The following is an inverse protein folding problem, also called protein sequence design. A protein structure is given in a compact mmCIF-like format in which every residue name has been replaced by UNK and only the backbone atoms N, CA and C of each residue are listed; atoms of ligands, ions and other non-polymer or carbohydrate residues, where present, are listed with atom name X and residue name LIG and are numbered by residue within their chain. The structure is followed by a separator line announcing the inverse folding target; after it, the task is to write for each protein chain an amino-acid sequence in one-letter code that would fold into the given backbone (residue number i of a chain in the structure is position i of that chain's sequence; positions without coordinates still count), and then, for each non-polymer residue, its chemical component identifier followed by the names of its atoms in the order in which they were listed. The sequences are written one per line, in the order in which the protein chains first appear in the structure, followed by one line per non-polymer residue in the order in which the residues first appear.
data_IF_902368840160
#
_entry.id   IF_902368840160
#
_cell.length_a   1.000
_cell.length_b   1.000
_cell.length_c   1.000
_cell.angle_alpha   90.00
_cell.angle_beta   90.00
_cell.angle_gamma   90.00
#
_symmetry.space_group_name_H-M   'P 1'
#
loop_
_entity.id
_entity.type
_entity.pdbx_description
1 polymer ?
#
# COMPACT_ATOMS: atom_id res chain seq x y z
N UNK A 1 -7.02 -14.86 -17.86
CA UNK A 1 -5.33 -15.08 -17.18
C UNK A 1 -5.94 -16.30 -16.37
N UNK A 2 -5.30 -17.57 -16.07
CA UNK A 2 -5.74 -18.63 -15.42
C UNK A 2 -4.99 -18.40 -14.08
N UNK A 3 -5.57 -19.61 -13.00
CA UNK A 3 -5.26 -19.10 -11.88
C UNK A 3 -3.80 -19.47 -11.58
N UNK A 4 -3.22 -20.91 -12.75
CA UNK A 4 -1.71 -21.18 -12.69
C UNK A 4 -1.21 -19.67 -13.41
N UNK A 5 -1.15 -18.77 -14.08
CA UNK A 5 -0.84 -17.58 -14.55
C UNK A 5 -0.58 -16.57 -13.44
N UNK A 6 -1.66 -16.47 -12.40
CA UNK A 6 -1.98 -15.51 -11.82
C UNK A 6 -0.77 -15.81 -10.43
N UNK A 7 -0.49 -17.16 -10.25
CA UNK A 7 0.12 -18.04 -9.07
C UNK A 7 1.50 -17.17 -9.64
N UNK A 8 1.92 -17.61 -10.84
CA UNK A 8 3.48 -17.12 -11.46
C UNK A 8 3.29 -15.76 -11.41
N UNK A 9 2.63 -15.36 -11.87
CA UNK A 9 2.44 -13.44 -11.68
C UNK A 9 2.88 -13.24 -9.67
N UNK A 10 2.34 -14.08 -9.33
CA UNK A 10 2.49 -13.11 -7.62
C UNK A 10 3.75 -13.96 -7.08
N UNK A 11 4.17 -15.40 -7.35
CA UNK A 11 5.31 -15.55 -7.21
C UNK A 11 7.09 -14.61 -7.94
N UNK A 12 6.61 -14.33 -9.24
CA UNK A 12 7.82 -12.84 -9.77
C UNK A 12 7.75 -12.12 -8.91
N UNK A 13 6.21 -11.02 -8.52
CA UNK A 13 6.23 -10.03 -7.89
C UNK A 13 6.78 -10.32 -6.24
N UNK A 14 6.70 -11.57 -5.65
CA UNK A 14 7.17 -11.48 -4.21
C UNK A 14 8.69 -12.23 -4.85
N UNK A 15 9.48 -12.34 -5.57
CA UNK A 15 10.90 -12.28 -5.57
C UNK A 15 10.93 -10.81 -6.01
N UNK A 16 10.59 -10.27 -6.60
CA UNK A 16 10.77 -8.80 -7.04
C UNK A 16 10.73 -8.04 -5.73
N UNK A 17 10.39 -8.21 -4.66
CA UNK A 17 10.08 -7.15 -3.73
C UNK A 17 11.11 -7.84 -2.66
N UNK A 18 11.76 -9.08 -3.11
CA UNK A 18 13.48 -9.62 -2.18
C UNK A 18 14.52 -8.50 -2.84
N UNK A 19 14.81 -8.47 -3.95
CA UNK A 19 15.37 -7.50 -4.94
C UNK A 19 15.39 -6.57 -4.42
N UNK A 20 14.03 -5.87 -4.46
CA UNK A 20 14.05 -4.37 -3.92
C UNK A 20 14.50 -4.24 -2.62
N UNK A 21 14.24 -5.12 -1.38
CA UNK A 21 14.39 -5.10 -0.24
C UNK A 21 16.65 -5.42 -0.49
N UNK A 22 16.73 -6.17 -0.84
CA UNK A 22 18.25 -6.32 -0.99
C UNK A 22 18.81 -5.11 -1.84
N UNK A 23 18.44 -4.53 -2.41
CA UNK A 23 18.73 -3.05 -2.84
C UNK A 23 18.64 -1.85 -2.00
N UNK A 24 17.66 -1.94 -1.45
CA UNK A 24 17.88 -0.89 -0.26
C UNK A 24 18.26 -1.36 1.10
N UNK A 25 18.97 -2.75 1.83
CA UNK A 25 19.78 -2.95 2.41
C UNK A 25 21.21 -2.50 1.75
N UNK A 26 21.50 -2.89 0.70
CA UNK A 26 22.55 -2.11 0.09
C UNK A 26 22.67 -0.56 0.21
N UNK A 27 21.79 0.22 0.12
CA UNK A 27 21.85 1.43 0.19
C UNK A 27 22.04 1.83 1.31
N UNK A 28 21.27 1.26 2.46
CA UNK A 28 21.23 1.37 3.92
C UNK A 28 23.05 1.10 4.78
N UNK A 29 23.62 0.09 4.07
CA UNK A 29 24.86 -0.07 4.10
C UNK A 29 25.88 0.74 3.79
N UNK A 30 25.19 1.45 2.98
CA UNK A 30 26.14 3.03 1.94
C UNK A 30 26.72 3.77 3.31
N UNK A 31 28.54 3.81 3.36
CA UNK A 31 28.46 4.67 4.22
C UNK A 31 28.66 6.44 3.23
N UNK A 32 28.75 7.62 3.70
CA UNK A 32 29.62 8.48 3.40
C UNK A 32 31.05 9.11 4.01
N UNK A 33 31.09 8.39 4.59
CA UNK A 33 32.40 8.72 5.62
C UNK A 33 33.76 8.35 4.71
N UNK A 34 33.85 8.73 3.88
CA UNK A 34 35.51 8.70 3.09
C UNK A 34 36.27 10.08 3.23
N UNK A 35 37.25 9.53 3.09
CA UNK A 35 38.25 10.63 3.79
C UNK A 35 38.75 11.88 2.54
N UNK A 36 38.36 11.40 1.31
CA UNK A 36 38.96 12.12 0.12
C UNK A 36 37.50 12.43 -0.68
N UNK A 37 37.10 13.71 -1.57
CA UNK A 37 36.24 13.79 -2.18
C UNK A 37 35.79 12.98 -3.31
N UNK A 38 37.01 12.24 -3.95
CA UNK A 38 36.60 10.97 -4.96
C UNK A 38 35.95 9.98 -4.15
N UNK A 39 36.13 9.36 -2.80
CA UNK A 39 35.71 8.29 -2.41
C UNK A 39 34.07 8.99 -2.07
N UNK A 40 33.61 9.91 -1.67
CA UNK A 40 32.58 10.60 -1.31
C UNK A 40 31.81 10.98 -2.53
N UNK A 41 32.18 10.84 -3.95
CA UNK A 41 31.59 11.18 -5.25
C UNK A 41 31.44 9.78 -5.45
N UNK A 42 32.48 8.47 -5.27
CA UNK A 42 31.85 7.06 -5.82
C UNK A 42 31.01 6.84 -4.97
N UNK A 43 30.79 6.75 -3.91
CA UNK A 43 29.72 6.40 -2.81
C UNK A 43 28.51 6.97 -3.31
N UNK A 44 28.30 8.29 -3.38
CA UNK A 44 26.78 8.91 -4.00
C UNK A 44 26.50 8.82 -5.27
N UNK A 45 27.21 8.23 -6.04
CA UNK A 45 27.59 7.43 -7.93
C UNK A 45 26.87 6.42 -7.44
N UNK A 46 27.50 5.58 -6.50
CA UNK A 46 26.60 4.44 -6.21
C UNK A 46 25.52 4.07 -5.64
N UNK A 47 25.04 5.64 -4.67
CA UNK A 47 23.76 5.65 -4.23
C UNK A 47 23.20 6.17 -5.03
N UNK A 48 23.14 6.36 -5.96
CA UNK A 48 21.87 7.18 -7.66
C UNK A 48 22.19 5.80 -8.19
N UNK A 49 22.45 4.52 -8.12
CA UNK A 49 22.72 3.58 -9.17
C UNK A 49 21.67 3.10 -8.23
N UNK A 50 21.66 2.47 -6.97
CA UNK A 50 21.19 2.12 -6.35
C UNK A 50 19.64 2.38 -5.72
N UNK A 51 19.76 3.48 -6.47
CA UNK A 51 18.12 4.53 -6.23
C UNK A 51 17.47 3.87 -7.55
N UNK A 52 18.21 4.43 -8.47
CA UNK A 52 17.35 3.91 -9.77
C UNK A 52 17.45 2.56 -10.09
N UNK A 53 18.09 1.97 -9.78
CA UNK A 53 17.68 0.11 -9.96
C UNK A 53 16.27 0.25 -9.26
N UNK A 54 15.79 0.42 -7.68
CA UNK A 54 15.16 0.07 -7.19
C UNK A 54 14.19 0.73 -7.84
N UNK A 55 13.93 2.13 -8.35
CA UNK A 55 12.92 2.89 -9.21
C UNK A 55 12.45 1.60 -10.16
N UNK A 56 13.24 1.26 -11.14
CA UNK A 56 13.42 0.36 -12.34
C UNK A 56 12.51 -0.56 -11.91
N UNK A 57 12.98 -1.14 -11.21
CA UNK A 57 12.18 -2.47 -10.61
C UNK A 57 10.72 -2.49 -10.26
N UNK A 58 10.78 -1.36 -9.40
CA UNK A 58 9.21 -1.28 -9.43
C UNK A 58 8.19 -0.77 -10.76
N UNK A 59 8.68 0.19 -11.32
CA UNK A 59 8.14 1.03 -12.40
C UNK A 59 8.09 -0.36 -13.52
N UNK A 60 9.57 -0.79 -13.94
CA UNK A 60 9.71 -1.59 -15.03
C UNK A 60 9.11 -3.21 -14.94
N UNK A 61 8.86 -3.82 -13.59
CA UNK A 61 9.32 -4.96 -13.35
C UNK A 61 7.79 -5.07 -12.24
N UNK A 62 7.13 -4.72 -11.17
CA UNK A 62 6.63 -5.07 -10.41
C UNK A 62 5.49 -4.12 -10.71
N UNK A 63 5.12 -3.11 -11.02
CA UNK A 63 4.25 -1.75 -11.18
C UNK A 63 3.41 -2.86 -12.57
N UNK A 64 3.33 -3.44 -13.79
CA UNK A 64 2.97 -4.05 -14.68
C UNK A 64 2.02 -5.61 -14.46
N UNK A 65 3.00 -6.44 -13.50
CA UNK A 65 2.43 -7.23 -12.88
C UNK A 65 1.24 -7.12 -11.85
N UNK A 66 1.40 -6.18 -10.99
CA UNK A 66 0.16 -5.18 -9.77
C UNK A 66 -1.12 -4.85 -11.42
N UNK A 67 -0.77 -4.50 -12.15
CA UNK A 67 -2.14 -3.94 -13.36
C UNK A 67 -2.79 -5.72 -13.96
N UNK A 68 -1.83 -6.10 -14.15
CA UNK A 68 -2.19 -6.96 -15.17
C UNK A 68 -3.16 -8.46 -14.00
N UNK A 69 -2.80 -8.51 -12.84
CA UNK A 69 -3.41 -9.20 -11.57
C UNK A 69 -4.77 -8.14 -11.55
N UNK A 70 -4.86 -7.07 -11.31
CA UNK A 70 -5.91 -6.13 -11.05
C UNK A 70 -6.50 -6.04 -12.08
N UNK A 71 -6.67 -5.64 -13.40
CA UNK A 71 -7.18 -5.95 -14.34
C UNK A 71 -8.18 -7.34 -14.77
N UNK A 72 -7.57 -7.97 -14.11
CA UNK A 72 -8.13 -9.54 -14.47
C UNK A 72 -8.66 -10.00 -13.10
N UNK A 73 -8.27 -9.92 -11.74
CA UNK A 73 -9.63 -9.50 -10.53
C UNK A 73 -10.81 -8.77 -11.24
N UNK A 74 -10.25 -7.55 -11.36
CA UNK A 74 -11.62 -6.80 -11.98
C UNK A 74 -12.90 -7.08 -12.77
N UNK A 75 -12.35 -7.69 -13.92
CA UNK A 75 -12.50 -8.60 -15.25
C UNK A 75 -13.83 -9.59 -14.71
N UNK A 76 -13.09 -10.44 -13.80
CA UNK A 76 -13.61 -11.29 -13.39
C UNK A 76 -15.26 -11.05 -12.38
N UNK A 77 -15.11 -9.98 -11.77
CA UNK A 77 -15.78 -9.44 -10.77
C UNK A 77 -16.94 -9.31 -11.22
N UNK A 78 -16.71 -8.40 -12.49
CA UNK A 78 -17.45 -7.63 -13.49
C UNK A 78 -18.54 -9.11 -14.09
N UNK A 79 -17.54 -9.93 -14.45
CA UNK A 79 -18.52 -11.72 -15.61
C UNK A 79 -19.41 -11.91 -14.06
N UNK A 80 -18.87 -12.37 -12.69
CA UNK A 80 -20.10 -12.42 -11.85
C UNK A 80 -20.77 -11.45 -11.23
N UNK A 81 -21.12 -10.45 -11.55
CA UNK A 81 -22.22 -9.66 -11.07
C UNK A 81 -22.72 -9.42 -12.28
N UNK A 82 -22.53 -10.05 -13.63
CA UNK A 82 -23.17 -9.94 -14.86
C UNK A 82 -24.63 -11.10 -14.79
N UNK A 83 -23.44 -12.20 -14.58
CA UNK A 83 -24.20 -13.39 -14.55
C UNK A 83 -25.03 -13.64 -13.62
N UNK A 84 -24.70 -13.02 -12.42
CA UNK A 84 -25.84 -13.13 -10.97
C UNK A 84 -27.16 -11.80 -11.45
N UNK A 85 -26.69 -11.07 -12.30
CA UNK A 85 -28.13 -10.05 -12.81
C UNK A 85 -29.01 -10.90 -14.23
N UNK A 86 -27.96 -11.84 -14.56
CA UNK A 86 -28.43 -12.09 -16.02
C UNK A 86 -29.62 -13.80 -15.40
N UNK A 87 -29.66 -14.00 -14.46
CA UNK A 87 -29.66 -15.04 -13.38
C UNK A 87 -31.61 -14.66 -12.23
N UNK A 88 -31.51 -13.25 -12.47
CA UNK A 88 -32.79 -13.35 -11.81
C UNK A 88 -33.97 -13.00 -12.19
N UNK A 89 -34.80 -13.65 -11.86
CA UNK A 89 -36.16 -13.91 -12.61
C UNK A 89 -36.54 -12.27 -13.15
N UNK A 90 -36.95 -12.07 -13.80
CA UNK A 90 -38.22 -10.63 -14.19
C UNK A 90 -39.18 -10.63 -13.60
N UNK A 91 -39.17 -10.14 -12.35
CA UNK A 91 -40.49 -9.82 -11.59
C UNK A 91 -40.75 -8.56 -11.55
N UNK A 92 -40.84 -7.88 -12.26
CA UNK A 92 -41.64 -6.36 -12.57
C UNK A 92 -43.34 -6.29 -12.61
N UNK A 93 -43.73 -6.11 -11.76
CA UNK A 93 -44.62 -5.60 -11.15
C UNK A 93 -45.70 -5.41 -10.20
N UNK A 94 -46.49 -4.76 -9.19
CA UNK A 94 -47.14 -4.88 -8.02
C UNK A 94 -46.49 -4.99 -7.31
N UNK A 95 -46.37 -4.43 -5.82
CA UNK A 95 -47.55 -3.46 -5.71
C UNK A 95 -46.80 -2.04 -5.01
N UNK A 96 -47.23 -0.71 -5.82
CA UNK A 96 -47.33 0.51 -5.51
C UNK A 96 -47.94 0.64 -4.22
N UNK A 97 -47.68 0.58 -2.98
CA UNK A 97 -48.53 0.96 -1.77
C UNK A 97 -47.79 1.81 -0.41
N UNK A 98 -47.64 2.84 -0.75
CA UNK A 98 -46.65 3.46 0.73
C UNK A 98 -46.11 2.77 1.67
N UNK A 99 -44.85 2.82 2.25
CA UNK A 99 -44.19 3.40 3.40
C UNK A 99 -43.03 4.04 2.70
N UNK A 100 -43.61 5.17 3.89
CA UNK A 100 -42.48 7.08 3.35
C UNK A 100 -41.29 6.05 3.51
N UNK A 101 -39.94 6.73 2.63
CA UNK A 101 -38.63 6.63 3.13
C UNK A 101 -38.56 7.40 4.27
N UNK A 102 -37.60 7.06 5.20
CA UNK A 102 -36.88 7.80 5.79
C UNK A 102 -36.43 8.17 5.71
N UNK A 103 -36.18 9.82 6.53
CA UNK A 103 -35.31 11.21 6.22
C UNK A 103 -33.89 10.70 5.47
N UNK A 104 -33.19 10.95 4.50
CA UNK A 104 -31.58 10.78 4.42
C UNK A 104 -30.78 11.82 5.97
N UNK A 105 -31.01 10.81 7.04
CA UNK A 105 -29.98 10.78 8.20
C UNK A 105 -28.39 11.53 7.29
N UNK A 106 -28.76 13.02 7.82
CA UNK A 106 -27.51 13.70 7.34
C UNK A 106 -26.19 13.10 8.06
N UNK A 107 -25.63 12.36 7.91
CA UNK A 107 -24.38 11.70 8.42
C UNK A 107 -23.44 13.27 8.67
N UNK A 108 -23.87 14.22 9.98
CA UNK A 108 -23.03 14.93 10.59
C UNK A 108 -22.02 14.01 10.43
N UNK A 109 -20.54 15.04 10.19
CA UNK A 109 -19.42 14.60 10.47
C UNK A 109 -19.18 14.23 12.07
N UNK A 110 -18.17 13.38 12.66
CA UNK A 110 -18.10 13.61 14.09
C UNK A 110 -17.42 14.69 14.35
N UNK A 111 -17.85 15.05 15.43
CA UNK A 111 -17.53 16.49 16.16
C UNK A 111 -16.18 16.60 16.27
N UNK A 112 -15.08 17.16 15.40
CA UNK A 112 -13.39 17.09 16.04
C UNK A 112 -13.29 16.75 17.38
N UNK A 113 -13.07 15.97 17.64
CA UNK A 113 -12.38 15.71 18.75
C UNK A 113 -11.46 16.56 19.23
N UNK A 114 -11.75 17.35 20.36
CA UNK A 114 -10.49 18.26 20.61
C UNK A 114 -9.77 17.42 21.48
N UNK A 115 -8.61 17.83 20.95
CA UNK A 115 -7.38 16.66 21.65
C UNK A 115 -7.24 17.63 22.91
N UNK A 116 -8.00 16.81 24.00
CA UNK A 116 -7.28 17.32 25.65
C UNK A 116 -5.57 16.91 25.66
N UNK A 117 -5.24 17.82 26.30
CA UNK A 117 -3.47 17.79 25.79
C UNK A 117 -3.06 16.54 26.97
N UNK A 118 -1.67 16.24 26.99
CA UNK A 118 -1.77 14.93 27.68
C UNK A 118 -1.80 15.23 28.81
N UNK A 119 -1.71 14.25 29.81
CA UNK A 119 -1.27 15.09 31.17
C UNK A 119 -0.06 14.99 31.80
N UNK A 120 0.43 15.78 32.25
CA UNK A 120 1.70 16.37 32.76
C UNK A 120 2.35 15.00 33.78
N UNK A 121 3.46 14.70 32.59
CA UNK A 121 4.67 14.14 33.26
C UNK A 121 4.67 14.52 34.02
N UNK A 122 4.71 13.36 35.54
CA UNK A 122 5.47 14.09 36.41
C UNK A 122 6.85 13.29 36.22
N UNK A 123 8.39 14.02 36.05
CA UNK A 123 9.07 13.70 36.10
C UNK A 123 9.41 13.08 37.11
N UNK A 124 9.97 11.80 37.43
CA UNK A 124 10.84 11.39 38.34
C UNK A 124 12.43 12.16 38.71
N UNK A 125 12.56 12.27 40.16
CA UNK A 125 13.86 12.97 40.11
C UNK A 125 15.10 11.69 39.74
N UNK A 126 15.93 12.30 38.92
CA UNK A 126 17.64 11.25 38.72
C UNK A 126 17.86 11.04 40.24
N UNK A 127 18.44 9.20 39.58
CA UNK A 127 18.70 8.73 40.73
C UNK A 127 19.99 9.50 41.01
N UNK A 128 19.96 9.75 42.99
CA UNK A 128 21.14 10.13 43.45
C UNK A 128 22.52 9.02 43.59
N UNK A 129 23.76 9.50 43.15
CA UNK A 129 24.50 8.84 43.14
C UNK A 129 25.47 9.07 44.60
N UNK A 130 25.57 7.59 44.98
CA UNK A 130 26.28 7.85 46.91
C UNK A 130 27.47 8.13 46.22
N UNK A 131 28.19 8.97 46.82
CA UNK A 131 29.59 9.63 47.42
C UNK A 131 30.16 8.12 47.87
#
# INVERSE_FOLDING_TARGET
MNRDEVRQKMELFIRYMREEQELRDQLETLSFAGESVEEVQDAADRQAELMRSIRDLREVKMLPLITEVAEFVHHKRDELTSEAAESAPSAVKRVARKSEAPPPRKSEAPPPRKSEPPPPRKSAPPPRRPL
#
